data_IF_416592179236
#
_entry.id   IF_416592179236
#
_cell.length_a   1.000
_cell.length_b   1.000
_cell.length_c   1.000
_cell.angle_alpha   90.00
_cell.angle_beta   90.00
_cell.angle_gamma   90.00
#
_symmetry.space_group_name_H-M   'P 1'
#
loop_
_entity.id
_entity.type
_entity.pdbx_description
1 polymer ?
#
# COMPACT_ATOMS: atom_id res chain seq x y z
N UNK A 1 -4.79 5.44 -11.43
CA UNK A 1 -5.86 6.75 -10.68
C UNK A 1 -6.18 6.69 -9.28
N UNK A 2 -6.20 8.13 -9.06
CA UNK A 2 -6.17 8.68 -7.58
C UNK A 2 -7.43 9.82 -7.56
N UNK A 3 -8.24 9.74 -6.95
CA UNK A 3 -9.80 10.35 -6.55
C UNK A 3 -9.84 11.08 -8.00
N UNK A 4 -10.00 10.55 -9.22
CA UNK A 4 -10.53 10.95 -10.67
C UNK A 4 -9.09 11.65 -11.10
N UNK A 5 -8.56 11.61 -10.72
CA UNK A 5 -6.56 11.66 -11.60
C UNK A 5 -5.92 10.61 -11.93
N UNK A 6 -5.56 10.51 -13.17
CA UNK A 6 -4.75 9.48 -13.78
C UNK A 6 -3.22 10.30 -14.19
N UNK A 7 -2.62 9.34 -13.06
CA UNK A 7 -0.69 9.69 -13.95
C UNK A 7 -0.27 9.29 -14.86
N UNK A 8 0.20 8.86 -16.06
CA UNK A 8 0.83 9.22 -17.22
C UNK A 8 2.20 8.01 -16.73
N UNK A 9 2.13 6.74 -17.25
CA UNK A 9 2.83 5.97 -16.97
C UNK A 9 4.28 6.29 -17.45
N UNK A 10 5.36 7.10 -17.02
CA UNK A 10 6.70 7.45 -17.59
C UNK A 10 7.61 7.29 -16.91
N UNK A 11 8.69 8.02 -17.31
CA UNK A 11 9.71 7.76 -16.72
C UNK A 11 10.26 8.67 -15.31
N UNK A 12 9.24 9.91 -14.85
CA UNK A 12 8.94 10.61 -13.82
C UNK A 12 8.63 9.52 -12.67
N UNK A 13 8.20 8.09 -13.28
CA UNK A 13 7.97 7.41 -11.87
C UNK A 13 9.33 6.42 -11.43
N UNK A 14 10.45 6.79 -11.37
CA UNK A 14 11.34 6.91 -11.37
C UNK A 14 12.33 8.12 -9.77
N UNK A 15 12.88 7.87 -8.56
CA UNK A 15 12.81 9.00 -8.54
C UNK A 15 14.82 8.71 -8.67
N UNK A 16 15.09 10.40 -9.30
CA UNK A 16 16.62 10.56 -9.73
C UNK A 16 17.76 10.58 -8.21
N UNK A 17 19.26 10.25 -8.40
CA UNK A 17 19.69 10.33 -7.75
C UNK A 17 20.32 11.91 -7.24
N UNK A 18 19.74 12.86 -8.02
CA UNK A 18 19.95 14.06 -7.84
C UNK A 18 18.81 14.70 -6.62
N UNK A 19 17.21 13.89 -7.01
CA UNK A 19 16.51 14.08 -6.17
C UNK A 19 16.71 14.00 -4.54
N UNK A 20 17.14 12.21 -4.36
CA UNK A 20 17.97 12.01 -3.26
C UNK A 20 18.91 13.13 -2.67
N UNK A 21 20.25 13.52 -3.38
CA UNK A 21 20.58 14.71 -2.75
C UNK A 21 20.29 16.11 -2.32
N UNK A 22 19.35 16.70 -3.35
CA UNK A 22 18.77 17.28 -2.77
C UNK A 22 17.59 17.39 -1.57
N UNK A 23 17.45 15.95 -1.28
CA UNK A 23 16.52 15.98 0.22
C UNK A 23 17.34 15.90 1.10
N UNK A 24 18.67 15.27 1.41
CA UNK A 24 19.17 15.19 1.83
C UNK A 24 19.82 16.65 2.56
N UNK A 25 20.47 17.51 1.72
CA UNK A 25 20.67 18.86 1.44
C UNK A 25 19.35 19.99 2.22
N UNK A 26 18.35 19.57 1.84
CA UNK A 26 17.02 20.44 2.21
C UNK A 26 16.75 20.23 3.88
N UNK A 27 16.79 18.79 4.26
CA UNK A 27 16.10 18.37 5.21
C UNK A 27 16.91 17.58 6.62
N UNK A 28 18.06 17.32 5.64
CA UNK A 28 18.80 16.59 6.36
C UNK A 28 18.35 14.91 6.51
N UNK A 29 19.07 14.04 7.53
CA UNK A 29 18.98 13.17 8.08
C UNK A 29 18.01 12.88 9.02
N UNK A 30 16.87 14.14 9.43
CA UNK A 30 15.98 13.89 10.78
C UNK A 30 16.37 13.97 11.67
N UNK A 31 17.46 15.35 11.79
CA UNK A 31 18.28 15.99 12.77
C UNK A 31 17.18 17.43 12.90
N UNK A 32 16.73 17.45 12.11
CA UNK A 32 15.45 18.68 12.07
C UNK A 32 14.14 18.30 11.99
N UNK A 33 14.32 17.12 12.05
CA UNK A 33 12.97 17.04 12.30
C UNK A 33 12.97 15.47 11.24
N UNK A 34 11.99 14.73 11.74
CA UNK A 34 11.78 13.22 11.53
C UNK A 34 11.02 13.43 10.31
N UNK A 35 11.18 12.69 9.34
CA UNK A 35 10.76 12.94 7.82
C UNK A 35 10.56 11.56 7.45
N UNK A 36 9.80 10.71 6.42
CA UNK A 36 9.56 9.48 5.59
C UNK A 36 9.63 10.31 4.22
N UNK A 37 10.72 9.37 3.32
CA UNK A 37 10.31 9.96 1.97
C UNK A 37 9.89 8.52 1.15
N UNK A 38 8.79 9.17 0.67
CA UNK A 38 7.70 8.27 -0.96
C UNK A 38 8.34 9.19 -1.94
N UNK A 39 10.14 8.13 -2.25
CA UNK A 39 10.71 7.95 -3.27
C UNK A 39 9.88 6.76 -4.43
N UNK A 40 9.69 7.44 -5.62
CA UNK A 40 9.03 6.68 -6.47
C UNK A 40 10.30 5.61 -7.36
N UNK A 41 9.94 4.45 -7.23
CA UNK A 41 10.37 3.55 -7.90
C UNK A 41 9.80 2.43 -8.95
N UNK A 42 9.24 3.28 -9.84
CA UNK A 42 8.30 2.35 -10.76
C UNK A 42 6.60 2.28 -10.24
N UNK A 43 6.47 2.67 -8.65
CA UNK A 43 4.90 2.38 -8.15
C UNK A 43 3.54 3.18 -8.84
N UNK A 44 2.93 2.55 -9.03
CA UNK A 44 1.49 2.78 -9.41
C UNK A 44 0.11 2.27 -8.71
N UNK A 45 -0.89 3.80 -8.53
CA UNK A 45 -1.80 3.78 -7.54
C UNK A 45 -3.45 2.66 -8.52
N UNK A 46 -3.53 1.65 -7.70
CA UNK A 46 -4.75 0.52 -8.25
C UNK A 46 -3.88 -1.05 -8.40
N UNK A 47 -5.19 -1.36 -9.03
CA UNK A 47 -4.06 -2.88 -9.08
C UNK A 47 -4.25 -3.17 -10.69
N UNK A 48 -3.58 -3.44 -11.34
CA UNK A 48 -3.19 -4.05 -12.74
C UNK A 48 -2.64 -5.55 -12.57
N UNK A 49 -2.86 -6.21 -14.13
CA UNK A 49 -2.52 -7.31 -14.12
C UNK A 49 -1.19 -7.37 -13.69
N UNK A 50 -0.97 -8.50 -12.89
CA UNK A 50 0.78 -8.64 -12.70
C UNK A 50 1.50 -8.84 -14.08
N UNK A 51 2.60 -7.86 -13.69
CA UNK A 51 3.87 -7.62 -14.69
C UNK A 51 3.34 -6.26 -15.42
N UNK A 52 2.24 -5.81 -15.27
CA UNK A 52 1.92 -4.51 -16.03
C UNK A 52 2.66 -3.36 -15.40
N UNK A 53 2.83 -3.81 -13.86
CA UNK A 53 3.59 -2.39 -12.87
C UNK A 53 5.10 -2.71 -13.08
N UNK A 54 6.14 -2.24 -13.51
CA UNK A 54 7.42 -2.21 -13.37
C UNK A 54 8.14 -1.55 -12.35
N UNK A 55 8.17 -1.98 -11.47
CA UNK A 55 8.73 -1.80 -9.91
C UNK A 55 10.57 -1.83 -10.20
N UNK A 56 11.37 -1.39 -9.71
CA UNK A 56 12.43 -1.11 -9.89
C UNK A 56 13.09 -1.06 -8.29
N UNK A 57 12.97 -1.80 -7.41
CA UNK A 57 13.82 -1.32 -6.18
C UNK A 57 15.03 -0.99 -5.51
N UNK A 58 16.20 -1.38 -6.53
CA UNK A 58 17.18 -0.89 -6.91
C UNK A 58 17.21 0.75 -6.93
N UNK A 59 16.05 1.21 -7.19
CA UNK A 59 16.33 2.96 -6.97
C UNK A 59 16.56 3.35 -5.77
N UNK A 60 16.17 2.57 -4.87
CA UNK A 60 15.73 2.84 -3.14
C UNK A 60 17.44 2.63 -2.11
N UNK A 61 17.68 1.23 -3.19
CA UNK A 61 19.04 1.15 -2.50
C UNK A 61 20.15 2.19 -3.24
N UNK A 62 20.16 3.13 -4.34
CA UNK A 62 20.61 3.94 -5.02
C UNK A 62 20.40 5.42 -3.89
N UNK A 63 19.30 5.47 -3.37
CA UNK A 63 19.07 6.56 -3.18
C UNK A 63 19.81 6.29 -1.12
N UNK A 64 19.38 5.44 -1.01
CA UNK A 64 20.27 4.74 0.61
C UNK A 64 21.88 5.49 0.08
N UNK A 65 22.49 4.51 -0.48
CA UNK A 65 24.13 4.76 -0.87
C UNK A 65 24.32 6.21 -1.23
N UNK A 66 23.37 7.02 -2.54
CA UNK A 66 23.47 8.72 -2.19
C UNK A 66 23.26 9.29 -0.85
N UNK A 67 22.44 9.11 -0.31
CA UNK A 67 22.42 9.71 1.27
C UNK A 67 23.81 9.60 1.69
N UNK A 68 23.83 8.22 1.77
CA UNK A 68 24.99 7.62 3.49
C UNK A 68 26.57 8.33 2.91
N UNK A 69 27.03 8.39 1.52
CA UNK A 69 28.22 9.21 1.10
C UNK A 69 28.33 10.41 1.04
N UNK A 70 26.60 11.17 0.86
CA UNK A 70 26.85 12.52 1.26
C UNK A 70 26.78 12.82 2.74
N UNK A 71 26.34 12.21 3.33
CA UNK A 71 26.72 12.35 5.15
C UNK A 71 28.21 11.88 5.47
N UNK A 72 28.41 10.94 4.58
CA UNK A 72 30.34 10.58 4.92
C UNK A 72 29.62 9.24 6.01
N UNK A 73 28.57 8.69 5.97
CA UNK A 73 28.32 7.25 6.66
C UNK A 73 28.92 6.09 6.21
N UNK A 74 29.06 5.27 6.71
CA UNK A 74 29.32 3.70 6.25
C UNK A 74 28.82 3.15 5.42
N UNK A 75 28.96 2.55 4.32
CA UNK A 75 28.59 1.85 3.12
C UNK A 75 27.50 0.69 3.92
N UNK A 76 26.42 0.99 3.44
CA UNK A 76 25.01 -0.23 3.68
C UNK A 76 24.54 0.66 4.80
N UNK A 77 24.71 2.18 5.37
CA UNK A 77 23.75 2.88 5.86
C UNK A 77 22.75 2.76 5.48
N UNK A 78 21.31 3.08 5.72
CA UNK A 78 20.11 3.79 5.70
C UNK A 78 19.91 5.06 6.22
N UNK A 79 20.02 6.15 5.50
CA UNK A 79 19.72 7.55 6.14
C UNK A 79 18.09 7.53 5.84
N UNK A 80 17.43 7.13 4.60
CA UNK A 80 16.39 7.48 4.39
C UNK A 80 15.30 6.53 5.03
N UNK A 81 14.02 6.57 5.93
CA UNK A 81 12.88 6.25 6.06
C UNK A 81 11.86 6.17 5.01
N UNK A 82 11.76 5.23 4.06
CA UNK A 82 10.60 4.99 2.69
C UNK A 82 9.74 4.75 3.00
N UNK A 83 9.20 4.54 2.49
CA UNK A 83 7.09 4.73 1.88
C UNK A 83 7.19 4.15 0.64
N UNK A 84 6.64 3.00 0.68
CA UNK A 84 6.07 2.44 -0.71
C UNK A 84 4.65 2.72 -0.91
N UNK A 85 4.62 3.50 -1.89
CA UNK A 85 3.32 3.80 -2.27
C UNK A 85 2.54 2.56 -3.41
N UNK A 86 1.19 2.90 -3.40
CA UNK A 86 0.70 1.81 -4.53
C UNK A 86 0.94 0.51 -4.29
N UNK A 87 1.45 -0.45 -2.75
CA UNK A 87 1.55 -1.77 -2.54
C UNK A 87 0.36 -2.96 -3.04
N UNK A 88 -1.14 -2.07 -3.35
CA UNK A 88 -1.90 -3.16 -3.92
C UNK A 88 -1.36 -3.64 -4.81
N UNK A 89 -1.54 -5.23 -5.19
CA UNK A 89 -1.49 -6.23 -6.09
C UNK A 89 0.21 -6.56 -6.71
N UNK A 90 1.03 -5.46 -5.94
CA UNK A 90 2.74 -5.89 -5.78
C UNK A 90 3.28 -7.41 -5.61
N UNK A 91 4.19 -8.01 -6.18
CA UNK A 91 4.63 -9.62 -5.80
C UNK A 91 5.06 -9.19 -4.85
N UNK A 92 5.14 -10.67 -3.91
CA UNK A 92 5.57 -10.90 -2.54
C UNK A 92 7.23 -10.38 -2.84
N UNK A 93 8.05 -10.64 -3.81
CA UNK A 93 9.40 -10.76 -4.13
C UNK A 93 9.92 -8.93 -4.15
N UNK A 94 8.54 -8.23 -4.68
CA UNK A 94 9.08 -7.05 -5.27
C UNK A 94 8.84 -5.97 -3.60
N UNK A 95 7.78 -6.81 -2.48
CA UNK A 95 7.53 -6.08 -1.50
C UNK A 95 8.90 -6.37 -0.87
N UNK A 96 9.57 -8.05 -0.13
CA UNK A 96 10.66 -8.37 0.29
C UNK A 96 11.78 -7.80 -0.01
N UNK A 97 12.01 -6.82 -1.79
CA UNK A 97 13.28 -6.71 -1.81
C UNK A 97 12.97 -5.10 -1.43
N UNK A 98 12.33 -4.48 -1.52
CA UNK A 98 11.52 -2.99 -1.15
C UNK A 98 11.69 -2.94 1.06
N UNK A 99 11.63 -3.84 1.26
CA UNK A 99 12.38 -4.06 2.52
C UNK A 99 13.91 -3.92 3.00
N UNK A 100 14.43 -4.85 2.48
CA UNK A 100 15.90 -4.66 2.28
C UNK A 100 16.43 -3.64 2.03
N UNK A 101 16.04 -2.50 1.39
CA UNK A 101 16.42 -0.91 1.29
C UNK A 101 15.59 0.24 1.85
N UNK A 102 15.11 -0.54 3.49
CA UNK A 102 14.37 0.35 4.15
C UNK A 102 13.04 1.17 3.99
N UNK A 103 12.78 0.26 3.41
CA UNK A 103 10.88 0.60 3.22
C UNK A 103 10.69 0.23 4.77
N UNK A 104 9.56 1.54 5.05
CA UNK A 104 8.84 0.92 6.96
C UNK A 104 7.43 1.24 6.74
N UNK A 105 7.10 1.47 5.58
CA UNK A 105 5.30 2.20 5.78
C UNK A 105 5.39 1.54 4.16
N UNK A 106 4.28 1.03 4.15
CA UNK A 106 3.65 0.57 2.74
C UNK A 106 1.78 1.24 2.62
N UNK A 107 1.60 1.67 1.77
CA UNK A 107 0.10 2.31 1.22
C UNK A 107 -0.50 0.92 0.91
N UNK A 108 -1.32 0.46 1.54
CA UNK A 108 -2.55 -0.33 0.71
C UNK A 108 -3.94 0.46 0.85
N UNK A 109 -4.43 0.42 -0.30
CA UNK A 109 -6.16 1.00 -0.09
C UNK A 109 -6.95 -0.08 -1.43
N UNK A 110 -6.47 -0.17 -2.59
CA UNK A 110 -7.47 -1.17 -3.66
C UNK A 110 -7.53 -2.27 -3.34
N UNK A 111 -6.54 -3.23 -2.57
CA UNK A 111 -6.96 -4.46 -2.26
C UNK A 111 -7.48 -4.63 -1.24
N UNK A 112 -7.51 -3.67 -0.17
CA UNK A 112 -8.47 -3.79 0.91
C UNK A 112 -10.31 -3.52 0.89
N UNK A 113 -9.80 -2.23 -0.36
CA UNK A 113 -11.33 -2.03 -0.91
C UNK A 113 -12.36 -3.59 -1.53
N UNK A 114 -11.23 -3.63 -2.72
CA UNK A 114 -12.07 -5.56 -2.92
C UNK A 114 -12.81 -6.28 -1.86
N UNK A 115 -11.27 -6.49 -0.91
CA UNK A 115 -11.47 -7.07 0.06
C UNK A 115 -12.82 -6.79 0.97
N UNK A 116 -13.05 -5.81 1.59
CA UNK A 116 -14.16 -5.09 1.94
C UNK A 116 -15.25 -5.52 1.29
N UNK A 117 -14.95 -5.43 -0.40
CA UNK A 117 -16.57 -4.82 -1.20
C UNK A 117 -16.97 -6.37 -1.51
N UNK A 118 -15.97 -7.18 -2.17
CA UNK A 118 -15.96 -8.66 -2.17
C UNK A 118 -17.27 -9.61 -1.31
N UNK A 119 -17.10 -9.64 -0.27
CA UNK A 119 -18.77 -10.27 0.79
C UNK A 119 -19.74 -9.61 0.40
N UNK A 120 -19.70 -7.80 0.62
CA UNK A 120 -21.23 -7.85 0.01
C UNK A 120 -22.05 -7.63 -1.20
N UNK A 121 -20.93 -7.93 -2.17
CA UNK A 121 -21.62 -8.39 -3.91
C UNK A 121 -21.93 -9.86 -3.36
N UNK A 122 -21.46 -10.75 -2.28
CA UNK A 122 -22.03 -12.08 -2.72
C UNK A 122 -23.26 -11.93 -1.41
N UNK A 123 -23.53 -11.19 -0.82
CA UNK A 123 -24.36 -10.96 -0.02
C UNK A 123 -25.80 -10.47 -0.83
N UNK A 124 -25.57 -9.73 -1.49
CA UNK A 124 -27.09 -8.49 -2.31
C UNK A 124 -27.12 -9.39 -3.26
N UNK A 125 -26.14 -10.56 -4.08
CA UNK A 125 -26.76 -11.91 -5.03
C UNK A 125 -27.16 -12.88 -4.32
N UNK A 126 -26.99 -13.12 -2.82
CA UNK A 126 -27.61 -14.43 -2.69
C UNK A 126 -28.74 -13.76 -1.42
N UNK A 127 -29.04 -12.64 -1.59
CA UNK A 127 -30.41 -12.57 -0.42
C UNK A 127 -30.85 -11.69 -1.41
N UNK A 128 -30.68 -11.58 -3.08
CA UNK A 128 -31.61 -10.81 -4.07
C UNK A 128 -32.92 -10.00 -3.75
N UNK A 129 -34.30 -11.12 -3.21
CA UNK A 129 -35.68 -11.08 -2.98
C UNK A 129 -35.40 -10.67 -1.34
N UNK A 130 -34.61 -10.54 -0.53
CA UNK A 130 -34.33 -10.42 0.81
C UNK A 130 -34.26 -8.72 1.18
N UNK A 131 -33.34 -8.49 0.45
CA UNK A 131 -32.34 -7.22 0.61
C UNK A 131 -33.77 -6.27 -0.57
N UNK A 132 -33.96 -6.81 -1.24
CA UNK A 132 -34.95 -5.52 -2.48
C UNK A 132 -36.77 -6.22 -1.54
N UNK A 133 -37.41 -5.10 -2.13
CA UNK A 133 -39.12 -5.52 -2.28
C UNK A 133 -39.52 -5.82 -3.53
N UNK A 134 -39.75 -7.75 -3.33
CA UNK A 134 -40.60 -7.60 -5.15
C UNK A 134 -41.86 -8.46 -4.54
N UNK A 135 -42.03 -8.28 -6.16
CA UNK A 135 -43.84 -8.84 -5.97
C UNK A 135 -44.92 -9.37 -5.01
N UNK A 136 -44.74 -7.59 -4.33
CA UNK A 136 -45.57 -7.08 -3.00
C UNK A 136 -45.12 -7.94 -1.69
N UNK A 137 -43.80 -8.38 -1.72
CA UNK A 137 -43.08 -8.44 -0.35
C UNK A 137 -42.43 -7.50 -0.01
N UNK A 138 -42.59 -7.71 1.38
CA UNK A 138 -41.59 -6.25 2.19
C UNK A 138 -40.33 -6.43 2.84
N UNK A 139 -39.57 -7.47 1.35
CA UNK A 139 -38.11 -7.87 1.99
C UNK A 139 -38.06 -8.36 3.33
N UNK A 140 -36.80 -8.44 3.70
CA UNK A 140 -36.31 -9.35 5.13
C UNK A 140 -35.16 -8.59 5.86
N UNK A 141 -35.79 -7.92 6.90
CA UNK A 141 -34.91 -7.45 7.71
C UNK A 141 -33.52 -7.78 8.71
N UNK A 142 -33.51 -9.19 8.35
CA UNK A 142 -32.61 -9.74 8.60
C UNK A 142 -31.26 -9.67 7.70
N UNK A 143 -31.56 -9.41 6.10
CA UNK A 143 -30.44 -9.56 5.19
C UNK A 143 -30.48 -8.10 4.74
N UNK A 144 -31.27 -7.02 4.55
CA UNK A 144 -31.36 -6.20 4.63
C UNK A 144 -30.65 -4.58 5.53
N UNK A 145 -30.61 -5.42 7.18
CA UNK A 145 -29.91 -4.70 8.11
C UNK A 145 -28.38 -4.73 7.64
N UNK A 146 -27.97 -3.41 7.36
CA UNK A 146 -26.34 -3.11 7.25
C UNK A 146 -25.82 -3.75 8.16
N UNK A 147 -25.66 -4.03 9.70
CA UNK A 147 -24.81 -5.07 10.21
C UNK A 147 -24.64 -6.85 9.51
N UNK A 148 -25.54 -6.73 8.87
CA UNK A 148 -25.64 -8.29 8.48
C UNK A 148 -24.44 -8.22 7.04
N UNK A 149 -24.17 -7.57 6.39
CA UNK A 149 -23.11 -7.57 5.76
C UNK A 149 -22.07 -6.80 5.87
N UNK A 150 -21.97 -6.19 6.62
CA UNK A 150 -20.81 -5.19 7.11
C UNK A 150 -19.89 -5.80 7.76
N UNK A 151 -20.52 -6.34 8.96
CA UNK A 151 -19.45 -7.48 9.72
C UNK A 151 -19.04 -8.21 8.72
N UNK A 152 -19.26 -8.63 7.37
CA UNK A 152 -18.73 -9.69 6.74
C UNK A 152 -17.73 -8.70 5.81
N UNK A 153 -17.70 -7.61 5.30
CA UNK A 153 -17.15 -6.81 4.70
C UNK A 153 -15.95 -6.45 6.15
N UNK A 154 -15.86 -6.01 7.36
CA UNK A 154 -15.15 -5.52 8.00
C UNK A 154 -13.82 -6.70 8.22
N UNK A 155 -14.77 -8.42 9.02
CA UNK A 155 -13.79 -9.63 8.53
C UNK A 155 -12.78 -9.73 7.19
N UNK A 156 -13.57 -9.49 6.15
CA UNK A 156 -12.97 -9.33 4.97
C UNK A 156 -12.03 -8.89 4.67
N UNK A 157 -11.99 -7.62 5.08
CA UNK A 157 -10.62 -6.70 4.95
C UNK A 157 -9.83 -6.69 6.31
N UNK A 158 -9.83 -6.85 7.50
CA UNK A 158 -9.04 -7.83 8.72
C UNK A 158 -8.40 -8.79 8.51
N UNK A 159 -8.74 -9.51 7.36
CA UNK A 159 -8.08 -10.65 6.74
C UNK A 159 -6.86 -10.08 6.02
N UNK A 160 -7.27 -9.33 5.01
CA UNK A 160 -6.70 -8.74 3.93
C UNK A 160 -5.55 -7.84 4.37
N UNK A 161 -6.07 -6.75 5.95
CA UNK A 161 -4.92 -6.12 6.59
C UNK A 161 -3.81 -7.07 6.98
N UNK A 162 -4.80 -8.24 7.47
CA UNK A 162 -3.45 -9.26 8.57
C UNK A 162 -2.41 -10.08 7.17
N UNK A 163 -2.72 -10.21 5.98
CA UNK A 163 -1.78 -10.60 4.88
C UNK A 163 -0.84 -9.73 4.88
N UNK A 164 -1.23 -8.06 4.86
CA UNK A 164 -0.26 -7.26 4.42
C UNK A 164 0.75 -7.23 5.70
N UNK A 165 0.33 -7.65 7.11
CA UNK A 165 1.07 -7.45 7.91
C UNK A 165 2.33 -8.56 8.25
N UNK A 166 1.67 -9.53 7.43
CA UNK A 166 3.03 -10.73 7.28
C UNK A 166 3.70 -10.92 5.97
N UNK A 167 3.35 -9.98 4.92
CA UNK A 167 4.35 -9.81 3.81
C UNK A 167 5.10 -8.51 4.05
N UNK A 168 4.91 -7.59 4.78
CA UNK A 168 5.60 -7.00 5.52
C UNK A 168 6.73 -7.27 7.00
N UNK A 169 6.02 -8.29 7.13
CA UNK A 169 7.30 -8.67 8.21
C UNK A 169 6.98 -8.01 9.76
N UNK A 170 6.02 -7.61 9.71
CA UNK A 170 5.40 -6.79 11.02
C UNK A 170 4.75 -7.58 12.15
N UNK A 171 4.15 -8.57 11.64
CA UNK A 171 3.40 -9.59 12.14
C UNK A 171 3.95 -10.13 13.33
N UNK A 172 3.17 -9.99 14.61
CA UNK A 172 3.96 -10.26 16.39
C UNK A 172 5.01 -9.14 16.67
N UNK A 173 4.92 -8.49 16.15
CA UNK A 173 5.82 -7.23 16.87
C UNK A 173 5.54 -6.01 17.41
N UNK A 174 4.10 -6.14 18.03
CA UNK A 174 3.22 -4.83 18.51
C UNK A 174 4.43 -4.30 19.54
N UNK A 175 4.77 -3.03 19.61
CA UNK A 175 5.19 -2.25 21.12
C UNK A 175 4.40 -1.92 21.62
N UNK A 176 3.32 -2.80 22.54
CA UNK A 176 2.50 -2.54 23.30
C UNK A 176 2.42 -3.96 24.00
N UNK A 177 3.55 -4.98 23.94
CA UNK A 177 3.71 -6.00 24.00
C UNK A 177 4.23 -6.62 25.83
#
# INVERSE_FOLDING_TARGET
EEDGVEAEINEKLYTSPEDFEKTVDALGAGENGKYLLAATFGNVHGVYKPGNVKLKPEVLAEGQRVAAAKLGLAEGSKPFDFVFHGGSGSLKSEIEDSLRYGVVKMNVDTDTQYAFTRPLAGHMFTNYDGVLKIDGEVGNKKVYDPRSYLKKAEAGMAVRVVEGCNDLKSAGRSISG
#
